data_IF_309431693665
#
_entry.id   IF_309431693665
#
_cell.length_a   1.000
_cell.length_b   1.000
_cell.length_c   1.000
_cell.angle_alpha   90.00
_cell.angle_beta   90.00
_cell.angle_gamma   90.00
#
_symmetry.space_group_name_H-M   'P 1'
#
loop_
_entity.id
_entity.type
_entity.pdbx_description
1 polymer ?
#
# COMPACT_ATOMS: atom_id res chain seq x y z
N UNK A 1 20.01 62.74 65.68
CA UNK A 1 19.78 62.58 64.14
C UNK A 1 20.62 62.25 63.22
N UNK A 2 20.79 62.04 61.78
CA UNK A 2 21.45 61.54 61.49
C UNK A 2 22.14 60.25 61.13
N UNK A 3 21.70 59.13 61.48
CA UNK A 3 22.13 57.93 60.69
C UNK A 3 20.97 57.08 60.11
N UNK A 4 19.81 57.46 60.29
CA UNK A 4 19.00 56.56 60.13
C UNK A 4 18.44 56.46 58.69
N UNK A 5 18.90 57.80 57.56
CA UNK A 5 18.41 57.92 56.50
C UNK A 5 19.89 57.34 55.37
N UNK A 6 20.55 56.69 55.63
CA UNK A 6 20.98 56.28 54.54
C UNK A 6 21.68 54.69 54.26
N UNK A 7 20.58 53.94 55.14
CA UNK A 7 20.72 52.26 54.96
C UNK A 7 19.26 52.16 53.68
N UNK A 8 18.29 53.06 53.39
CA UNK A 8 17.65 53.31 52.77
C UNK A 8 17.66 53.19 51.45
N UNK A 9 18.64 53.64 50.65
CA UNK A 9 18.73 54.15 49.76
C UNK A 9 19.76 53.14 48.77
N UNK A 10 20.37 52.17 49.28
CA UNK A 10 20.93 51.36 48.75
C UNK A 10 20.61 49.69 48.70
N UNK A 11 19.60 49.54 49.43
CA UNK A 11 18.65 48.73 49.21
C UNK A 11 17.66 48.47 48.02
N UNK A 12 16.99 49.74 47.63
CA UNK A 12 16.04 50.52 46.87
C UNK A 12 17.19 49.91 45.36
N UNK A 13 17.90 50.44 45.26
CA UNK A 13 19.33 50.25 44.03
C UNK A 13 19.40 48.92 43.69
N UNK A 14 19.87 48.02 44.87
CA UNK A 14 19.84 46.57 44.66
C UNK A 14 18.49 46.14 44.41
N UNK A 15 17.34 46.28 45.08
CA UNK A 15 15.93 45.61 44.74
C UNK A 15 15.71 45.81 42.98
N UNK A 16 15.96 46.86 42.71
CA UNK A 16 15.12 47.88 41.45
C UNK A 16 16.96 46.85 40.42
N UNK A 17 17.86 46.91 40.18
CA UNK A 17 18.63 45.75 39.52
C UNK A 17 18.27 44.54 39.83
N UNK A 18 17.65 43.87 41.00
CA UNK A 18 17.58 42.49 40.69
C UNK A 18 16.10 42.07 40.92
N UNK A 19 15.02 43.19 40.33
CA UNK A 19 13.55 43.35 39.23
C UNK A 19 14.07 43.41 38.21
N UNK A 20 15.18 44.66 37.65
CA UNK A 20 15.54 44.34 36.17
C UNK A 20 15.90 43.41 35.38
N UNK A 21 17.20 42.81 36.44
CA UNK A 21 17.66 41.36 35.78
C UNK A 21 16.29 40.29 35.91
N UNK A 22 15.96 40.27 37.35
CA UNK A 22 14.44 39.36 36.74
C UNK A 22 13.64 39.50 35.65
N UNK A 23 13.48 41.02 35.35
CA UNK A 23 12.26 41.36 34.26
C UNK A 23 12.60 41.26 33.08
N UNK A 24 14.40 41.41 32.88
CA UNK A 24 15.42 40.65 31.42
C UNK A 24 15.41 39.42 31.88
N UNK A 25 15.14 38.79 32.55
CA UNK A 25 15.69 37.03 32.61
C UNK A 25 13.81 36.77 32.55
N UNK A 26 12.60 37.27 32.63
CA UNK A 26 11.85 37.13 32.53
C UNK A 26 11.13 37.44 31.41
N UNK A 27 11.79 38.84 30.37
CA UNK A 27 11.75 39.18 29.04
C UNK A 27 12.26 38.61 27.77
N UNK A 28 13.49 37.19 28.57
CA UNK A 28 14.47 36.79 27.24
C UNK A 28 14.15 35.03 26.97
N UNK A 29 13.03 34.97 26.84
CA UNK A 29 12.80 34.29 25.63
C UNK A 29 12.80 34.49 24.41
N UNK A 30 14.41 34.93 24.27
CA UNK A 30 14.98 35.34 22.85
C UNK A 30 14.71 34.55 21.81
N UNK A 31 14.50 34.96 20.74
CA UNK A 31 14.68 34.26 19.48
C UNK A 31 15.46 32.79 19.31
N UNK A 32 15.67 31.58 18.82
CA UNK A 32 16.97 31.64 18.81
C UNK A 32 17.83 32.00 17.94
N UNK A 33 19.20 31.85 17.82
CA UNK A 33 20.07 32.45 17.05
C UNK A 33 20.48 32.25 15.53
N UNK A 34 19.69 31.00 15.45
CA UNK A 34 19.62 30.44 13.64
C UNK A 34 18.49 30.74 13.22
N UNK A 35 17.45 31.66 14.21
CA UNK A 35 16.09 31.61 13.67
C UNK A 35 15.68 33.22 13.51
N UNK A 36 14.68 33.59 12.75
CA UNK A 36 14.07 34.61 12.46
C UNK A 36 12.68 35.13 13.52
N UNK A 37 12.81 35.53 14.24
CA UNK A 37 11.28 35.82 14.81
C UNK A 37 10.90 36.85 14.61
N UNK A 38 9.40 36.91 13.98
CA UNK A 38 8.52 38.26 13.53
C UNK A 38 6.95 38.01 14.18
N UNK A 39 7.08 38.94 15.10
CA UNK A 39 5.37 38.93 15.64
C UNK A 39 5.34 37.76 16.66
N UNK A 40 4.68 36.77 15.97
CA UNK A 40 4.16 35.58 16.46
C UNK A 40 4.42 34.14 15.93
N UNK A 41 5.60 34.70 14.48
CA UNK A 41 6.31 33.75 13.56
C UNK A 41 7.67 33.40 14.07
N UNK A 42 8.28 32.46 14.26
CA UNK A 42 9.27 32.25 14.35
C UNK A 42 10.14 30.80 13.07
N UNK A 43 11.09 31.03 12.27
CA UNK A 43 11.43 30.69 11.04
C UNK A 43 12.82 30.20 11.05
N UNK A 44 13.19 29.42 10.96
CA UNK A 44 14.75 28.54 11.35
C UNK A 44 14.77 27.55 9.80
N UNK A 45 14.85 27.98 8.62
CA UNK A 45 14.96 27.11 8.03
C UNK A 45 16.28 27.49 6.88
N UNK A 46 16.49 26.30 6.09
CA UNK A 46 17.70 26.03 5.82
C UNK A 46 19.41 26.22 6.90
N UNK A 47 19.13 25.69 7.99
CA UNK A 47 19.97 26.39 8.90
C UNK A 47 20.92 25.04 9.13
N UNK A 48 20.95 24.02 8.62
CA UNK A 48 21.73 22.75 9.24
C UNK A 48 20.94 22.28 10.93
N UNK A 49 19.98 22.68 11.09
CA UNK A 49 19.89 22.05 12.30
C UNK A 49 19.84 20.67 12.46
N UNK A 50 19.93 19.83 13.56
CA UNK A 50 19.78 18.48 13.71
C UNK A 50 18.92 18.31 14.84
N UNK A 51 18.11 19.72 15.33
CA UNK A 51 17.25 19.25 16.48
C UNK A 51 16.09 20.17 16.62
N UNK A 52 15.07 20.61 17.29
CA UNK A 52 14.36 21.65 17.08
C UNK A 52 14.83 22.75 18.35
N UNK A 53 14.93 23.64 18.14
CA UNK A 53 15.19 24.57 19.04
C UNK A 53 14.95 24.54 20.53
N UNK A 54 15.41 24.74 21.71
CA UNK A 54 14.45 24.25 22.78
C UNK A 54 14.03 25.69 23.60
N UNK A 55 14.04 27.15 22.98
CA UNK A 55 14.30 28.04 23.29
C UNK A 55 13.13 28.94 22.74
N UNK A 56 12.02 28.52 22.22
CA UNK A 56 10.90 29.33 21.72
C UNK A 56 10.21 29.89 22.54
N UNK A 57 9.64 31.51 21.69
CA UNK A 57 9.07 31.95 22.32
C UNK A 57 7.77 31.45 22.38
N UNK A 58 6.99 31.61 23.94
CA UNK A 58 6.02 30.86 23.83
C UNK A 58 4.72 31.64 23.10
N UNK A 59 4.55 32.95 22.86
CA UNK A 59 3.54 33.47 22.11
C UNK A 59 4.05 32.96 20.12
N UNK A 60 4.43 31.96 20.22
CA UNK A 60 4.84 31.36 18.86
C UNK A 60 3.59 30.86 18.34
N UNK A 61 2.79 31.50 16.83
CA UNK A 61 1.89 31.05 16.86
C UNK A 61 2.17 29.73 15.49
N UNK A 62 2.91 30.05 14.74
CA UNK A 62 3.45 29.69 13.43
C UNK A 62 4.87 29.58 13.90
N UNK A 63 5.53 28.45 13.45
CA UNK A 63 6.68 27.59 13.65
C UNK A 63 7.19 26.93 12.29
N UNK A 64 8.62 27.30 11.87
CA UNK A 64 8.87 27.46 10.31
C UNK A 64 10.29 26.52 10.52
N UNK A 65 10.42 25.06 10.67
CA UNK A 65 11.81 24.79 11.26
C UNK A 65 12.02 23.74 9.49
N UNK A 66 11.87 23.98 8.37
CA UNK A 66 11.63 23.64 7.06
C UNK A 66 13.59 23.27 6.28
N UNK A 67 13.50 22.26 5.58
CA UNK A 67 15.14 22.19 5.08
C UNK A 67 16.31 21.69 5.82
N UNK A 68 15.73 21.41 7.20
CA UNK A 68 17.10 20.86 7.93
C UNK A 68 17.31 19.54 8.11
N UNK A 69 18.11 19.19 8.71
CA UNK A 69 18.75 17.79 8.73
C UNK A 69 18.33 16.96 10.50
N UNK A 70 17.02 17.80 10.72
CA UNK A 70 16.29 16.70 11.78
C UNK A 70 16.06 15.39 11.39
N UNK A 71 15.83 14.17 12.20
CA UNK A 71 15.92 12.91 11.68
C UNK A 71 14.53 12.18 12.61
N UNK A 72 14.54 12.66 13.87
CA UNK A 72 14.06 12.56 15.08
C UNK A 72 13.04 13.26 15.55
N UNK A 73 11.65 13.71 15.89
CA UNK A 73 11.39 14.27 17.28
C UNK A 73 10.40 13.34 18.17
N UNK A 74 10.62 13.71 19.31
CA UNK A 74 9.58 13.09 20.81
C UNK A 74 9.57 14.49 21.57
N UNK A 75 8.84 14.15 22.54
CA UNK A 75 8.35 14.76 23.49
C UNK A 75 9.59 16.13 24.15
N UNK A 76 10.93 15.97 24.14
CA UNK A 76 12.06 16.79 24.41
C UNK A 76 12.36 17.91 23.17
N UNK A 77 11.56 17.25 21.89
CA UNK A 77 11.71 18.13 21.03
C UNK A 77 11.00 19.33 21.48
N UNK A 78 9.96 19.84 21.85
CA UNK A 78 9.13 20.53 22.32
C UNK A 78 9.28 20.80 23.67
N UNK A 79 10.08 20.69 24.77
CA UNK A 79 10.17 20.89 25.94
C UNK A 79 9.33 21.86 26.72
N UNK A 80 8.96 23.25 26.15
CA UNK A 80 7.93 24.22 26.57
C UNK A 80 6.60 23.76 25.62
N UNK A 81 5.54 24.29 27.09
CA UNK A 81 3.87 23.94 26.30
C UNK A 81 3.56 24.94 25.43
N UNK A 82 3.89 25.19 24.31
CA UNK A 82 2.85 26.53 22.69
C UNK A 82 1.56 26.15 22.75
N UNK A 83 0.92 27.01 23.95
CA UNK A 83 -0.60 27.35 23.99
C UNK A 83 -0.67 27.89 22.64
N UNK A 84 -0.17 28.85 21.86
CA UNK A 84 -0.63 29.69 20.47
C UNK A 84 -0.34 28.84 19.73
N UNK A 85 0.32 28.25 19.72
CA UNK A 85 1.05 27.36 18.20
C UNK A 85 -0.12 26.54 17.43
N UNK A 86 -0.57 26.85 16.51
CA UNK A 86 -1.27 26.38 15.40
C UNK A 86 -0.91 25.80 14.08
N UNK A 87 0.22 26.19 13.83
CA UNK A 87 0.94 25.61 12.56
C UNK A 87 2.32 25.51 12.71
N UNK A 88 2.59 23.95 12.10
CA UNK A 88 3.74 23.80 12.54
C UNK A 88 4.63 22.95 11.19
N UNK A 89 5.74 23.37 10.55
CA UNK A 89 6.21 22.91 9.56
C UNK A 89 7.65 22.22 9.43
N UNK A 90 7.78 21.12 9.34
CA UNK A 90 8.66 20.45 9.31
C UNK A 90 9.28 19.71 8.18
N UNK A 91 8.91 20.17 6.86
CA UNK A 91 9.14 19.78 5.23
C UNK A 91 10.46 20.14 5.08
N UNK A 92 10.81 18.67 4.33
CA UNK A 92 12.27 19.15 3.93
C UNK A 92 13.42 18.48 4.82
N UNK A 93 12.72 17.99 5.97
CA UNK A 93 13.75 17.16 7.02
C UNK A 93 14.74 15.90 6.45
N UNK A 94 14.92 15.42 7.57
CA UNK A 94 15.63 14.10 7.04
C UNK A 94 14.53 13.32 8.29
N UNK A 95 13.68 13.51 8.74
CA UNK A 95 12.46 12.89 10.05
C UNK A 95 12.23 11.31 9.05
N UNK A 96 13.22 10.04 10.19
CA UNK A 96 12.87 9.12 10.17
C UNK A 96 11.84 8.58 11.40
N UNK A 97 11.79 9.02 12.13
CA UNK A 97 11.26 8.57 13.12
C UNK A 97 10.53 9.96 14.06
N UNK A 98 8.74 9.69 14.07
CA UNK A 98 8.43 10.41 15.24
C UNK A 98 7.41 9.72 16.50
N UNK A 99 8.01 10.07 17.60
CA UNK A 99 8.00 9.57 18.34
C UNK A 99 6.69 9.28 19.73
N UNK A 100 6.25 8.78 20.38
CA UNK A 100 5.45 8.93 21.26
C UNK A 100 5.18 10.18 21.83
N UNK A 101 3.87 10.97 22.07
CA UNK A 101 3.49 11.84 23.06
C UNK A 101 4.50 13.10 22.54
N UNK A 102 5.13 13.41 21.51
CA UNK A 102 5.74 14.11 20.64
C UNK A 102 5.19 15.71 20.50
N UNK A 103 4.03 15.58 20.08
CA UNK A 103 3.14 16.73 20.21
C UNK A 103 2.20 17.49 21.59
N UNK A 104 2.09 16.89 21.91
CA UNK A 104 1.04 16.73 24.06
C UNK A 104 1.60 18.35 24.10
N UNK A 105 2.72 18.90 23.77
CA UNK A 105 2.71 20.27 24.60
C UNK A 105 2.17 21.30 23.39
N UNK A 106 1.87 21.11 22.22
CA UNK A 106 1.02 21.73 21.40
C UNK A 106 -0.43 21.28 21.27
N UNK A 107 -1.70 21.38 22.11
CA UNK A 107 -2.55 21.28 22.07
C UNK A 107 -3.49 22.08 21.24
N UNK A 108 -3.04 22.67 20.65
CA UNK A 108 -3.85 23.60 19.73
C UNK A 108 -3.43 24.11 18.21
N UNK A 109 -2.64 22.30 17.83
CA UNK A 109 -2.35 22.15 16.83
C UNK A 109 -3.08 21.89 15.79
N UNK A 110 -3.84 22.96 14.21
CA UNK A 110 -4.07 22.32 13.87
C UNK A 110 -3.80 22.21 11.97
N UNK A 111 -2.23 22.71 11.74
CA UNK A 111 -1.79 22.24 10.94
C UNK A 111 -0.14 21.59 10.97
N UNK A 112 -0.18 20.74 10.45
CA UNK A 112 1.04 19.99 10.51
C UNK A 112 1.32 19.55 8.96
N UNK A 113 2.73 20.04 8.93
CA UNK A 113 3.51 19.57 7.39
C UNK A 113 4.99 18.75 8.01
N UNK A 114 4.34 17.66 7.42
CA UNK A 114 6.03 16.82 7.72
C UNK A 114 6.11 16.10 6.08
N UNK A 115 5.80 17.24 4.99
CA UNK A 115 6.10 16.58 4.01
C UNK A 115 7.56 16.69 3.25
N UNK A 116 8.25 15.81 2.64
CA UNK A 116 9.72 15.61 1.95
C UNK A 116 10.76 15.31 2.92
N UNK A 117 10.40 14.18 3.93
CA UNK A 117 10.73 13.41 4.85
C UNK A 117 10.86 12.06 4.25
N UNK A 118 11.57 11.25 5.41
CA UNK A 118 11.96 9.68 5.06
C UNK A 118 11.50 8.56 6.56
N UNK A 119 10.27 9.27 6.61
CA UNK A 119 9.61 8.29 8.11
C UNK A 119 9.54 7.15 7.40
N UNK A 120 9.84 6.14 8.56
CA UNK A 120 9.63 4.48 8.78
C UNK A 120 9.28 4.24 9.74
N UNK A 121 8.84 5.25 10.94
CA UNK A 121 8.24 5.05 12.07
C UNK A 121 7.39 6.43 12.44
N UNK A 122 6.10 5.85 12.60
CA UNK A 122 5.18 6.89 13.43
C UNK A 122 4.18 6.01 14.26
N UNK A 123 4.40 6.86 15.50
CA UNK A 123 3.47 6.38 16.78
C UNK A 123 2.44 6.57 16.57
N UNK A 124 1.39 5.91 16.71
CA UNK A 124 -0.23 5.78 16.87
C UNK A 124 -0.32 7.08 17.90
N UNK A 125 0.91 7.27 19.48
CA UNK A 125 0.14 8.30 20.09
C UNK A 125 1.11 8.94 20.00
N UNK A 126 1.43 9.59 19.27
CA UNK A 126 2.23 10.88 19.05
C UNK A 126 1.11 12.23 18.86
N UNK A 127 0.08 11.77 19.23
CA UNK A 127 -0.96 13.69 19.38
C UNK A 127 -1.72 13.23 20.09
N UNK A 128 -1.87 13.63 21.19
CA UNK A 128 -3.29 13.92 22.00
C UNK A 128 -4.72 13.34 21.71
N UNK A 129 -5.50 12.64 22.58
CA UNK A 129 -6.29 12.53 22.54
C UNK A 129 -7.34 13.56 21.72
N UNK A 130 -7.84 14.46 22.61
CA UNK A 130 -8.12 15.79 22.09
C UNK A 130 -7.76 16.72 21.25
N UNK A 131 -7.00 16.00 20.64
CA UNK A 131 -5.99 16.94 19.20
C UNK A 131 -6.97 17.59 18.26
N UNK A 132 -6.40 19.20 18.57
CA UNK A 132 -7.76 19.58 16.60
C UNK A 132 -6.80 19.91 15.63
N UNK A 133 -6.00 18.51 15.07
CA UNK A 133 -5.31 18.57 14.04
C UNK A 133 -6.15 18.71 13.03
N UNK A 134 -6.31 19.60 11.77
CA UNK A 134 -7.30 19.84 10.95
C UNK A 134 -6.65 19.64 9.44
N UNK A 135 -5.36 20.21 8.93
CA UNK A 135 -4.36 20.07 8.23
C UNK A 135 -3.37 18.83 8.32
N UNK A 136 -3.35 17.87 7.66
CA UNK A 136 -1.81 17.12 7.58
C UNK A 136 -1.22 17.04 5.96
N UNK A 137 0.07 17.68 5.89
CA UNK A 137 0.70 17.01 4.74
C UNK A 137 1.56 16.27 5.39
N UNK A 138 1.97 14.90 4.29
CA UNK A 138 2.82 14.18 4.67
C UNK A 138 2.79 13.76 2.72
N UNK A 139 2.87 14.41 1.98
CA UNK A 139 3.30 14.87 0.51
C UNK A 139 4.68 14.26 0.91
N UNK A 140 4.99 13.01 -0.24
CA UNK A 140 6.85 12.16 -0.67
C UNK A 140 6.89 12.38 1.56
N UNK A 141 6.30 12.04 2.53
CA UNK A 141 6.85 11.76 3.64
C UNK A 141 7.64 10.61 4.15
N UNK A 142 7.15 9.57 3.44
CA UNK A 142 7.73 8.37 3.44
C UNK A 142 8.85 7.62 2.69
N UNK A 143 9.89 6.69 3.28
CA UNK A 143 10.62 5.65 2.98
C UNK A 143 10.30 4.28 2.53
N UNK A 144 10.75 4.07 1.28
CA UNK A 144 10.74 2.00 1.22
C UNK A 144 9.20 1.74 1.41
N UNK A 145 8.33 1.31 0.40
CA UNK A 145 7.20 0.72 0.84
C UNK A 145 7.08 -0.58 1.78
N UNK A 146 8.17 -1.32 2.55
CA UNK A 146 8.17 -2.07 3.04
C UNK A 146 7.83 -1.93 4.86
N UNK A 147 7.70 -0.35 4.95
CA UNK A 147 7.76 0.04 6.43
C UNK A 147 6.40 0.84 6.28
N UNK A 148 5.43 0.82 5.22
CA UNK A 148 4.55 1.34 5.10
C UNK A 148 3.32 0.91 5.93
N UNK A 149 2.87 -0.04 5.83
CA UNK A 149 2.06 -0.82 6.93
C UNK A 149 1.93 -0.33 8.57
N UNK A 150 3.17 -0.36 8.71
CA UNK A 150 3.36 0.10 10.24
C UNK A 150 3.39 1.36 10.29
N UNK A 151 3.95 2.46 9.37
CA UNK A 151 4.26 3.49 9.40
C UNK A 151 2.79 4.57 9.53
N UNK A 152 1.50 3.87 8.76
CA UNK A 152 0.42 4.53 8.68
C UNK A 152 -0.41 3.78 9.15
N UNK A 153 -0.52 3.02 10.62
CA UNK A 153 -1.11 2.44 11.87
C UNK A 153 -2.11 3.79 12.04
N UNK A 154 -1.07 5.22 12.42
CA UNK A 154 -1.76 6.35 13.49
C UNK A 154 -2.89 6.80 12.61
N UNK A 155 -3.25 6.44 11.00
CA UNK A 155 -4.34 7.04 10.73
C UNK A 155 -5.56 6.32 11.06
N UNK A 156 -5.42 4.96 11.46
CA UNK A 156 -6.67 4.42 11.80
C UNK A 156 -6.62 4.64 13.18
N UNK A 157 -5.75 4.22 14.10
CA UNK A 157 -5.67 4.22 15.21
C UNK A 157 -5.78 5.61 15.93
N UNK A 158 -5.04 6.84 15.42
CA UNK A 158 -4.86 8.01 16.33
C UNK A 158 -5.61 8.56 16.56
N UNK A 159 -7.00 8.38 16.27
CA UNK A 159 -7.71 9.24 16.68
C UNK A 159 -8.07 10.46 15.94
N UNK A 160 -8.07 10.98 14.91
CA UNK A 160 -7.99 12.09 14.46
C UNK A 160 -8.87 13.07 13.87
N UNK A 161 -10.10 13.31 14.66
CA UNK A 161 -11.71 13.26 14.35
C UNK A 161 -11.73 14.55 13.78
N UNK A 162 -11.02 14.96 14.10
CA UNK A 162 -10.94 16.84 13.60
C UNK A 162 -10.57 17.03 11.96
N UNK A 163 -9.42 15.69 11.43
CA UNK A 163 -8.84 16.11 10.21
C UNK A 163 -9.57 16.12 8.99
N UNK A 164 -9.76 17.10 8.08
CA UNK A 164 -10.52 17.81 7.58
C UNK A 164 -9.59 17.17 5.83
N UNK A 165 -8.24 17.29 5.56
CA UNK A 165 -6.93 17.28 4.72
C UNK A 165 -6.05 16.78 4.67
N UNK A 166 -6.18 16.26 4.40
CA UNK A 166 -4.95 14.64 4.22
C UNK A 166 -4.45 14.52 2.97
N UNK A 167 -2.68 15.10 2.48
CA UNK A 167 -2.10 15.27 1.98
C UNK A 167 -1.12 13.67 1.92
N UNK A 168 -1.32 12.95 0.53
CA UNK A 168 0.03 11.79 0.66
C UNK A 168 -0.21 11.59 -0.19
N UNK A 169 -0.18 12.51 -1.41
CA UNK A 169 0.55 12.50 -2.55
C UNK A 169 2.20 12.11 -2.85
N UNK A 170 2.26 11.53 -3.48
CA UNK A 170 4.10 11.38 -3.57
C UNK A 170 4.71 10.30 -2.76
N UNK A 171 4.05 9.74 -2.71
CA UNK A 171 4.51 8.24 -1.37
C UNK A 171 3.93 6.85 -2.77
N UNK A 172 5.03 6.11 -2.37
CA UNK A 172 4.97 4.93 -2.65
C UNK A 172 3.69 4.33 -2.41
N UNK A 173 2.74 4.45 -2.43
CA UNK A 173 1.02 3.45 -1.85
C UNK A 173 0.93 2.60 -2.80
N UNK A 174 1.61 1.42 -3.45
CA UNK A 174 1.29 0.56 -4.80
C UNK A 174 -0.20 -0.15 -4.15
N UNK A 175 -0.28 -0.26 -3.02
CA UNK A 175 -1.86 -0.81 -1.95
C UNK A 175 -1.64 -0.57 -0.62
N UNK A 176 -3.25 0.54 -0.68
CA UNK A 176 -3.74 1.03 0.64
C UNK A 176 -4.37 -0.15 1.39
N UNK A 177 -3.68 -0.24 2.75
CA UNK A 177 -4.58 -1.28 3.57
C UNK A 177 -5.62 -1.10 3.92
N UNK A 178 -6.42 -1.98 3.94
CA UNK A 178 -7.97 -1.94 4.77
C UNK A 178 -8.15 -1.17 5.87
N UNK A 179 -9.25 -0.12 5.92
CA UNK A 179 -9.48 0.53 6.55
C UNK A 179 -8.53 1.64 7.10
N UNK A 180 -7.92 2.22 6.42
CA UNK A 180 -6.69 2.73 6.78
C UNK A 180 -7.10 4.32 7.19
N UNK A 181 -8.52 4.70 6.74
CA UNK A 181 -9.14 5.79 6.98
C UNK A 181 -9.90 6.01 7.80
N UNK A 182 -10.51 4.57 8.47
CA UNK A 182 -11.39 4.59 9.20
C UNK A 182 -11.64 5.61 10.62
N UNK A 183 -10.46 6.01 11.23
CA UNK A 183 -10.47 7.39 12.14
C UNK A 183 -10.53 8.18 11.50
N UNK A 184 -11.07 8.23 10.17
CA UNK A 184 -10.44 10.00 10.05
C UNK A 184 -11.97 10.72 9.65
N UNK A 185 -13.16 10.02 10.25
CA UNK A 185 -14.48 10.76 10.49
C UNK A 185 -14.65 11.76 9.52
N UNK A 186 -13.98 12.80 9.74
CA UNK A 186 -14.38 14.39 8.91
C UNK A 186 -13.66 14.58 7.84
N UNK A 187 -13.13 13.59 7.58
CA UNK A 187 -12.20 14.02 6.36
C UNK A 187 -12.60 14.24 5.02
N UNK A 188 -12.68 15.46 4.19
CA UNK A 188 -13.37 16.14 3.23
C UNK A 188 -12.54 15.86 1.93
N UNK A 189 -10.90 16.26 2.05
CA UNK A 189 -10.07 16.61 1.13
C UNK A 189 -8.60 15.44 1.33
N UNK A 190 -8.94 14.10 0.47
CA UNK A 190 -7.78 13.55 0.40
C UNK A 190 -6.94 13.12 -1.20
N UNK A 191 -5.59 13.56 -0.84
CA UNK A 191 -4.71 13.55 -2.28
C UNK A 191 -4.12 12.45 -2.00
N UNK A 192 -3.83 11.43 -2.91
CA UNK A 192 -3.31 10.56 -3.50
C UNK A 192 -2.20 10.00 -4.53
N UNK A 193 -2.25 11.51 -4.96
CA UNK A 193 -1.54 11.33 -6.46
C UNK A 193 -0.40 11.65 -6.67
N UNK A 194 0.07 10.69 -7.36
CA UNK A 194 1.46 10.28 -7.84
C UNK A 194 2.24 9.33 -6.91
N UNK A 195 1.73 8.18 -6.38
CA UNK A 195 1.34 7.38 -5.44
C UNK A 195 1.64 5.74 -5.85
N UNK A 196 1.49 5.90 -7.20
CA UNK A 196 1.94 4.16 -7.93
C UNK A 196 0.88 3.35 -7.82
N UNK A 197 -0.32 3.81 -7.14
CA UNK A 197 -1.49 2.82 -6.18
C UNK A 197 -2.78 2.01 -7.83
N UNK A 198 -2.33 0.72 -7.57
CA UNK A 198 -2.73 -0.05 -8.91
C UNK A 198 -4.01 -0.48 -8.96
N UNK A 199 -4.83 -0.37 -7.72
CA UNK A 199 -5.62 -0.95 -7.47
C UNK A 199 -6.48 -0.21 -6.40
N UNK A 200 -7.68 0.39 -6.04
CA UNK A 200 -8.44 0.66 -4.70
C UNK A 200 -9.51 -0.52 -4.32
N UNK A 201 -9.36 -1.07 -3.17
CA UNK A 201 -10.02 -1.94 -2.59
C UNK A 201 -11.58 -1.48 -1.74
N UNK A 202 -12.14 -2.37 -2.15
CA UNK A 202 -13.49 -2.21 -1.63
C UNK A 202 -13.91 -1.73 -0.27
N UNK A 203 -14.20 -0.96 -0.21
CA UNK A 203 -14.86 -0.19 1.08
C UNK A 203 -13.87 0.86 1.71
N UNK A 204 -12.40 0.97 1.25
CA UNK A 204 -11.59 1.37 1.45
C UNK A 204 -11.65 3.50 1.86
N UNK A 205 -12.68 3.79 0.97
CA UNK A 205 -13.11 4.97 0.63
C UNK A 205 -14.68 4.70 1.45
N UNK A 206 -15.04 4.06 1.71
CA UNK A 206 -16.51 4.22 2.22
C UNK A 206 -17.11 5.12 3.42
N UNK A 207 -15.84 5.20 4.44
CA UNK A 207 -16.58 5.75 5.75
C UNK A 207 -15.90 7.08 5.15
N UNK A 208 -15.03 8.12 5.18
CA UNK A 208 -14.81 9.45 5.11
C UNK A 208 -15.64 9.54 4.19
N UNK A 209 -16.72 11.34 4.71
CA UNK A 209 -17.41 11.93 3.36
C UNK A 209 -16.80 13.10 2.58
N UNK A 210 -15.85 12.17 1.65
CA UNK A 210 -14.77 13.08 0.93
C UNK A 210 -15.99 13.57 -0.03
N UNK A 211 -15.52 15.01 -0.25
CA UNK A 211 -15.59 16.34 -1.19
C UNK A 211 -14.26 16.18 -1.87
N UNK A 212 -13.30 15.85 -1.79
CA UNK A 212 -12.06 16.23 -2.98
C UNK A 212 -11.52 15.06 -2.66
N UNK A 213 -11.43 14.29 -3.84
CA UNK A 213 -10.38 12.75 -4.08
C UNK A 213 -9.90 13.57 -5.39
N UNK A 214 -8.24 13.20 -5.00
CA UNK A 214 -7.28 13.81 -6.18
C UNK A 214 -6.38 12.20 -5.92
N UNK A 215 -7.09 11.06 -7.11
CA UNK A 215 -6.41 10.18 -7.38
C UNK A 215 -4.90 10.46 -9.07
N UNK A 216 -4.89 11.67 -9.29
CA UNK A 216 -3.82 11.64 -10.58
C UNK A 216 -2.80 11.09 -10.94
N UNK A 217 -2.17 10.95 -11.78
CA UNK A 217 -1.24 10.03 -11.68
C UNK A 217 -0.30 8.98 -11.11
N UNK A 218 -1.66 8.13 -10.55
CA UNK A 218 -1.52 6.63 -10.18
C UNK A 218 -1.35 5.70 -11.33
N UNK A 219 -1.34 4.43 -10.69
CA UNK A 219 -1.21 3.15 -11.96
C UNK A 219 -2.42 2.33 -12.19
N UNK A 220 -3.53 3.35 -11.79
CA UNK A 220 -4.92 3.09 -12.05
C UNK A 220 -4.97 1.82 -14.04
N UNK A 221 -5.38 0.82 -13.52
CA UNK A 221 -6.15 0.26 -15.02
C UNK A 221 -7.65 0.69 -15.18
N UNK A 222 -8.11 0.30 -14.26
CA UNK A 222 -9.80 0.48 -13.87
C UNK A 222 -10.22 0.66 -12.78
N UNK A 223 -11.84 1.12 -12.73
CA UNK A 223 -12.44 0.96 -11.07
C UNK A 223 -12.91 0.13 -11.08
N UNK A 224 -13.06 -1.07 -10.04
CA UNK A 224 -13.55 -1.84 -9.57
C UNK A 224 -15.72 -0.68 -9.59
N UNK A 225 -16.82 -2.21 -10.31
CA UNK A 225 -17.91 -1.31 -9.68
C UNK A 225 -18.44 -1.27 -8.71
N UNK A 226 -17.73 -1.70 -7.56
CA UNK A 226 -17.94 -1.49 -6.01
C UNK A 226 -17.48 -0.28 -5.65
N UNK A 227 -16.32 0.36 -5.95
CA UNK A 227 -16.13 1.54 -6.03
C UNK A 227 -16.81 2.80 -6.91
N UNK A 228 -17.23 2.24 -7.81
CA UNK A 228 -17.82 3.66 -8.67
C UNK A 228 -19.22 3.37 -7.92
N UNK A 229 -19.64 2.24 -7.35
CA UNK A 229 -21.22 2.18 -6.73
C UNK A 229 -20.90 3.28 -5.43
N UNK A 230 -19.63 3.32 -4.58
CA UNK A 230 -19.28 3.92 -3.19
C UNK A 230 -19.34 5.58 -3.92
N UNK A 231 -18.84 5.63 -4.87
CA UNK A 231 -18.60 7.18 -5.10
C UNK A 231 -19.97 7.85 -5.49
N UNK A 232 -20.93 7.01 -6.22
CA UNK A 232 -22.39 7.53 -6.51
C UNK A 232 -23.38 7.74 -5.77
N UNK A 233 -22.68 7.18 -4.21
CA UNK A 233 -23.59 7.12 -3.23
C UNK A 233 -23.23 8.68 -2.34
N UNK A 234 -21.88 9.72 -2.83
CA UNK A 234 -21.41 10.46 -2.92
C UNK A 234 -21.24 11.79 -3.92
N UNK A 235 -22.77 12.32 -4.39
CA UNK A 235 -22.97 13.13 -5.00
C UNK A 235 -21.75 14.59 -5.38
N UNK A 236 -21.89 14.95 -3.92
CA UNK A 236 -20.76 16.43 -3.85
C UNK A 236 -19.50 15.81 -3.96
N UNK A 237 -19.05 14.82 -4.33
CA UNK A 237 -17.87 14.10 -4.28
C UNK A 237 -16.87 14.67 -5.49
N UNK A 238 -16.09 15.24 -5.89
CA UNK A 238 -15.10 15.85 -6.67
C UNK A 238 -14.03 14.98 -7.04
N UNK A 239 -13.68 14.23 -7.93
CA UNK A 239 -12.55 13.41 -8.36
C UNK A 239 -11.76 13.81 -9.65
N UNK A 240 -10.33 13.32 -9.21
CA UNK A 240 -9.28 13.60 -10.76
C UNK A 240 -8.63 12.50 -10.53
N UNK A 241 -8.55 11.86 -12.20
CA UNK A 241 -8.43 10.37 -12.15
C UNK A 241 -7.13 10.84 -13.27
N UNK A 242 -7.04 11.76 -13.96
CA UNK A 242 -6.08 11.96 -15.39
C UNK A 242 -4.18 11.46 -15.07
N UNK A 243 -3.83 10.86 -15.52
CA UNK A 243 -2.71 10.66 -16.02
C UNK A 243 -2.66 9.14 -15.71
N UNK A 244 -3.33 8.52 -15.08
CA UNK A 244 -3.64 7.18 -14.96
C UNK A 244 -3.94 6.00 -16.04
N UNK A 245 -2.74 4.92 -16.36
CA UNK A 245 -3.08 4.19 -17.09
C UNK A 245 -3.89 3.08 -17.88
N UNK A 246 -4.84 3.80 -18.55
CA UNK A 246 -6.57 3.20 -18.36
C UNK A 246 -6.59 2.24 -19.55
N UNK A 247 -6.74 1.28 -19.04
CA UNK A 247 -7.00 -0.15 -19.81
C UNK A 247 -8.39 -0.28 -20.45
N UNK A 248 -8.43 0.25 -21.82
CA UNK A 248 -9.64 0.16 -22.68
C UNK A 248 -10.22 -1.25 -23.26
N UNK A 249 -10.11 -2.25 -22.13
CA UNK A 249 -10.73 -3.67 -23.02
C UNK A 249 -12.24 -4.02 -22.51
N UNK A 250 -12.43 -5.13 -21.98
CA UNK A 250 -13.81 -5.15 -21.76
C UNK A 250 -14.43 -4.59 -19.98
N UNK A 251 -13.49 -4.78 -19.01
CA UNK A 251 -13.58 -4.15 -17.96
C UNK A 251 -13.42 -3.16 -17.39
N UNK A 252 -13.77 -2.13 -18.58
CA UNK A 252 -13.62 -0.69 -18.54
C UNK A 252 -14.81 -0.47 -18.46
N UNK A 253 -15.80 -0.91 -19.11
CA UNK A 253 -17.17 -0.59 -19.86
C UNK A 253 -18.15 0.01 -19.17
N UNK A 254 -17.89 -0.14 -17.60
CA UNK A 254 -18.74 -0.06 -16.32
C UNK A 254 -17.98 1.40 -16.16
N UNK A 255 -16.64 1.37 -15.64
CA UNK A 255 -16.63 2.91 -15.90
C UNK A 255 -16.74 3.96 -16.93
N UNK A 256 -17.03 3.28 -18.37
CA UNK A 256 -16.75 4.65 -19.10
C UNK A 256 -18.34 4.50 -19.46
N UNK A 257 -19.55 3.67 -18.76
CA UNK A 257 -20.77 3.90 -18.35
C UNK A 257 -21.33 5.18 -17.80
N UNK A 258 -20.15 4.89 -16.97
CA UNK A 258 -20.66 5.60 -14.99
C UNK A 258 -19.82 7.42 -15.99
N UNK A 259 -18.44 7.26 -16.79
CA UNK A 259 -18.41 8.43 -16.60
C UNK A 259 -19.67 9.59 -17.76
N UNK A 260 -19.70 8.89 -18.79
CA UNK A 260 -20.99 9.60 -19.12
C UNK A 260 -21.96 9.96 -18.47
N UNK A 261 -22.36 9.47 -17.71
CA UNK A 261 -23.57 9.65 -16.49
C UNK A 261 -23.53 10.20 -15.50
N UNK A 262 -22.30 10.19 -14.88
CA UNK A 262 -21.42 11.17 -13.76
C UNK A 262 -21.07 12.44 -13.94
N UNK A 263 -21.27 13.79 -12.94
CA UNK A 263 -20.46 14.96 -13.15
C UNK A 263 -19.39 15.00 -12.52
N UNK A 264 -19.02 14.03 -11.39
CA UNK A 264 -17.92 13.62 -10.44
C UNK A 264 -17.04 13.99 -10.55
N UNK A 265 -16.67 13.17 -11.57
CA UNK A 265 -14.51 13.72 -12.66
C UNK A 265 -14.47 14.67 -12.75
N UNK A 266 -13.67 15.60 -12.59
CA UNK A 266 -13.45 17.49 -12.56
C UNK A 266 -12.46 17.09 -13.88
N UNK A 267 -11.53 16.01 -14.19
CA UNK A 267 -10.66 15.97 -15.50
C UNK A 267 -10.95 14.79 -16.52
N UNK A 268 -12.05 14.75 -16.47
CA UNK A 268 -12.79 13.88 -17.87
C UNK A 268 -12.51 13.62 -18.62
N UNK A 269 -12.10 14.92 -19.20
CA UNK A 269 -12.00 15.21 -20.75
C UNK A 269 -10.05 15.26 -21.10
N UNK A 270 -9.23 15.02 -19.44
CA UNK A 270 -7.83 14.32 -19.65
C UNK A 270 -8.08 12.68 -19.53
N UNK A 271 -8.97 12.10 -19.65
CA UNK A 271 -8.99 10.87 -19.62
C UNK A 271 -8.92 9.59 -20.64
N UNK A 272 -7.79 9.32 -21.30
CA UNK A 272 -7.48 8.10 -22.30
C UNK A 272 -6.77 6.99 -21.90
N UNK A 273 -7.57 6.62 -22.82
CA UNK A 273 -6.56 5.11 -22.87
C UNK A 273 -5.38 4.59 -23.23
N UNK A 274 -4.48 4.34 -22.55
CA UNK A 274 -3.28 3.55 -22.77
C UNK A 274 -2.93 2.59 -23.38
N UNK A 275 -3.74 1.07 -22.91
CA UNK A 275 -4.02 -0.08 -23.37
C UNK A 275 -5.28 -0.43 -24.50
N UNK A 276 -5.58 -1.13 -24.91
CA UNK A 276 -4.57 -1.63 -26.28
C UNK A 276 -3.92 -0.52 -26.95
N UNK A 277 -3.31 -0.91 -28.01
CA UNK A 277 -2.86 -0.50 -28.90
C UNK A 277 -3.30 0.19 -29.59
N UNK A 278 -4.49 -0.06 -30.18
CA UNK A 278 -5.52 0.52 -31.37
C UNK A 278 -6.28 1.25 -30.65
N UNK A 279 -6.60 1.44 -29.28
CA UNK A 279 -7.49 2.77 -28.82
C UNK A 279 -6.20 3.59 -27.84
N UNK A 280 -4.91 3.75 -27.97
CA UNK A 280 -4.16 4.40 -27.34
C UNK A 280 -4.06 5.72 -27.43
N UNK A 281 -4.37 6.82 -26.40
CA UNK A 281 -4.53 8.30 -26.99
C UNK A 281 -6.32 8.42 -26.79
N UNK A 282 -6.92 7.13 -27.09
CA UNK A 282 -8.17 7.73 -27.17
C UNK A 282 -9.19 8.16 -26.05
N UNK A 283 -9.96 9.14 -26.08
CA UNK A 283 -10.96 9.96 -25.25
C UNK A 283 -11.17 8.96 -24.26
N UNK A 284 -11.55 8.32 -23.11
CA UNK A 284 -12.62 7.55 -22.43
C UNK A 284 -13.87 7.77 -22.32
N UNK A 285 -14.53 9.18 -22.59
CA UNK A 285 -15.82 9.84 -22.99
C UNK A 285 -15.92 9.15 -24.07
N UNK A 286 -15.26 9.12 -25.55
CA UNK A 286 -15.32 8.51 -26.36
C UNK A 286 -15.29 7.27 -26.97
N UNK A 287 -15.10 6.48 -26.03
CA UNK A 287 -14.51 5.15 -26.09
C UNK A 287 -16.48 4.21 -26.32
N UNK A 288 -16.80 3.40 -27.65
CA UNK A 288 -17.54 2.80 -27.74
C UNK A 288 -17.58 1.52 -27.12
N UNK A 289 -19.18 0.93 -26.50
CA UNK A 289 -18.50 -0.32 -26.63
C UNK A 289 -18.42 -1.74 -27.80
N UNK A 290 -18.93 -1.30 -29.02
CA UNK A 290 -18.20 -2.13 -29.88
C UNK A 290 -16.23 -2.39 -30.26
N UNK A 291 -15.92 -1.26 -29.79
CA UNK A 291 -14.62 -1.03 -29.21
C UNK A 291 -13.52 -1.98 -28.41
N UNK A 292 -14.31 -2.39 -27.47
CA UNK A 292 -14.22 -2.72 -25.84
C UNK A 292 -13.59 -4.54 -25.86
N UNK A 293 -14.08 -4.81 -27.54
CA UNK A 293 -13.54 -6.47 -27.48
C UNK A 293 -14.11 -7.42 -26.61
N UNK A 294 -15.66 -7.49 -26.04
CA UNK A 294 -16.16 -7.55 -24.62
C UNK A 294 -16.50 -9.16 -25.48
N UNK A 295 -15.90 -9.88 -25.97
CA UNK A 295 -16.12 -11.22 -27.00
C UNK A 295 -15.87 -12.51 -25.23
N UNK A 296 -16.93 -12.66 -24.84
CA UNK A 296 -16.80 -13.29 -23.40
C UNK A 296 -16.40 -15.06 -23.96
N UNK A 297 -16.54 -15.14 -25.38
CA UNK A 297 -15.92 -16.37 -26.07
C UNK A 297 -13.97 -16.91 -25.80
N UNK A 298 -13.44 -15.59 -25.56
CA UNK A 298 -11.93 -15.60 -25.63
C UNK A 298 -11.48 -16.31 -24.09
N UNK A 299 -11.93 -15.91 -23.30
CA UNK A 299 -11.52 -16.28 -21.64
C UNK A 299 -12.17 -17.89 -21.29
N UNK A 300 -13.14 -18.45 -22.14
CA UNK A 300 -13.01 -20.34 -21.97
C UNK A 300 -11.93 -19.98 -22.73
N UNK A 301 -11.39 -19.80 -24.05
CA UNK A 301 -10.02 -20.13 -25.00
C UNK A 301 -9.04 -20.15 -24.03
N UNK A 302 -8.78 -19.10 -23.09
CA UNK A 302 -7.49 -18.79 -22.15
C UNK A 302 -7.19 -20.17 -20.89
N UNK A 303 -8.38 -20.29 -20.20
CA UNK A 303 -8.65 -21.48 -19.35
C UNK A 303 -8.47 -22.53 -20.17
N UNK A 304 -9.19 -23.18 -21.25
CA UNK A 304 -8.75 -23.90 -21.73
C UNK A 304 -7.51 -24.32 -22.38
N UNK A 305 -6.98 -23.68 -22.85
CA UNK A 305 -5.44 -23.61 -23.14
C UNK A 305 -4.49 -23.85 -21.87
N UNK A 306 -4.77 -23.35 -20.56
CA UNK A 306 -3.73 -23.62 -19.60
C UNK A 306 -4.30 -24.93 -18.95
N UNK A 307 -5.35 -25.29 -19.26
CA UNK A 307 -6.07 -26.87 -18.71
C UNK A 307 -5.34 -27.58 -19.63
N UNK A 308 -5.42 -27.63 -20.99
CA UNK A 308 -4.91 -28.84 -22.11
C UNK A 308 -2.76 -29.08 -21.65
N UNK A 309 -2.59 -27.83 -21.72
CA UNK A 309 -1.24 -27.57 -20.86
C UNK A 309 -0.30 -28.29 -19.59
N UNK A 310 -1.62 -27.78 -18.78
CA UNK A 310 -0.74 -28.86 -17.38
C UNK A 310 -1.57 -30.34 -17.63
N UNK A 311 -2.62 -30.81 -18.42
CA UNK A 311 -3.12 -32.27 -18.87
C UNK A 311 -1.45 -32.82 -19.55
N UNK A 312 -0.90 -32.02 -20.97
CA UNK A 312 0.07 -32.47 -21.19
C UNK A 312 1.30 -32.34 -20.94
N UNK A 313 1.96 -32.09 -19.62
CA UNK A 313 2.81 -32.04 -18.96
C UNK A 313 2.56 -33.21 -17.39
N UNK A 314 1.23 -33.25 -17.13
CA UNK A 314 0.94 -34.41 -16.52
C UNK A 314 1.44 -35.57 -17.07
N UNK A 315 0.86 -35.83 -18.27
CA UNK A 315 0.95 -36.99 -19.06
C UNK A 315 2.41 -37.71 -19.80
N UNK A 316 3.38 -36.08 -20.05
CA UNK A 316 4.38 -36.24 -20.33
C UNK A 316 5.09 -36.93 -18.65
N UNK A 317 4.84 -36.75 -17.60
CA UNK A 317 5.52 -37.14 -16.15
C UNK A 317 5.42 -38.53 -16.07
N UNK A 318 3.65 -38.35 -16.43
CA UNK A 318 3.22 -40.90 -15.88
C UNK A 318 4.14 -41.18 -17.07
N UNK A 319 3.74 -40.61 -18.55
CA UNK A 319 5.32 -41.17 -19.56
C UNK A 319 6.82 -41.78 -19.28
N UNK A 320 7.37 -40.32 -18.70
CA UNK A 320 8.45 -40.62 -18.26
C UNK A 320 8.96 -41.36 -17.07
N UNK A 321 7.98 -41.58 -16.30
CA UNK A 321 7.88 -42.41 -14.70
C UNK A 321 7.74 -43.72 -15.35
N UNK A 322 7.00 -43.92 -16.28
CA UNK A 322 6.94 -45.46 -17.07
C UNK A 322 7.69 -46.42 -17.52
N UNK A 323 8.22 -44.86 -18.48
CA UNK A 323 9.40 -45.46 -19.08
C UNK A 323 10.50 -45.73 -18.09
N UNK A 324 10.76 -45.16 -16.93
CA UNK A 324 11.95 -45.32 -16.01
C UNK A 324 11.61 -46.61 -15.13
N UNK A 325 10.43 -46.79 -14.79
CA UNK A 325 9.96 -48.36 -13.99
C UNK A 325 10.35 -49.33 -15.11
N UNK A 326 10.56 -49.75 -16.69
CA UNK A 326 10.28 -50.45 -17.32
C UNK A 326 11.72 -50.50 -17.29
N UNK A 327 12.44 -49.48 -17.72
CA UNK A 327 13.93 -49.62 -18.14
C UNK A 327 14.93 -50.02 -16.36
N UNK A 328 14.32 -49.50 -14.88
CA UNK A 328 14.96 -50.11 -14.11
C UNK A 328 14.59 -52.24 -14.41
N UNK A 329 13.03 -52.44 -14.44
CA UNK A 329 12.88 -53.50 -14.20
C UNK A 329 13.64 -54.62 -15.74
N UNK A 330 14.00 -54.22 -16.54
CA UNK A 330 14.14 -54.25 -18.05
C UNK A 330 14.95 -55.94 -17.83
N UNK A 331 16.07 -55.72 -16.97
CA UNK A 331 16.22 -57.28 -16.63
C UNK A 331 15.58 -58.45 -16.06
N UNK A 332 14.62 -57.98 -15.19
CA UNK A 332 13.46 -58.67 -14.78
C UNK A 332 12.31 -59.44 -15.82
N UNK A 333 11.98 -58.02 -16.52
CA UNK A 333 11.03 -58.59 -17.57
C UNK A 333 10.86 -59.53 -18.51
N UNK A 334 12.39 -59.39 -18.71
CA UNK A 334 13.37 -60.16 -20.24
C UNK A 334 13.32 -61.33 -19.46
N UNK A 335 13.53 -61.54 -17.85
CA UNK A 335 13.53 -62.88 -17.74
C UNK A 335 12.18 -63.15 -17.87
N UNK A 336 10.92 -62.50 -16.87
CA UNK A 336 9.75 -63.12 -17.03
C UNK A 336 9.10 -63.74 -18.57
N UNK A 337 9.42 -62.91 -19.53
CA UNK A 337 9.53 -62.94 -20.45
C UNK A 337 9.93 -64.50 -21.45
N UNK A 338 11.07 -64.41 -20.97
CA UNK A 338 11.76 -66.06 -21.30
C UNK A 338 10.80 -67.06 -20.47
N UNK A 339 10.92 -67.15 -19.49
CA UNK A 339 10.20 -67.92 -18.43
C UNK A 339 8.95 -68.13 -19.01
N UNK A 340 7.86 -67.12 -19.80
CA UNK A 340 6.28 -67.32 -19.97
C UNK A 340 6.77 -68.18 -21.25
N UNK A 341 7.78 -67.66 -22.11
CA UNK A 341 7.80 -68.45 -23.15
C UNK A 341 8.28 -70.17 -23.02
N UNK A 342 8.87 -70.28 -22.39
CA UNK A 342 9.34 -71.65 -21.88
C UNK A 342 8.39 -72.53 -21.59
N UNK A 343 7.46 -71.70 -20.72
CA UNK A 343 6.46 -72.34 -20.24
C UNK A 343 5.12 -72.83 -21.33
N UNK A 344 5.08 -71.58 -22.35
CA UNK A 344 4.36 -71.81 -22.96
C UNK A 344 4.70 -72.99 -24.10
N UNK A 345 6.13 -73.00 -24.50
CA UNK A 345 6.59 -74.03 -25.52
C UNK A 345 6.43 -75.07 -24.99
N UNK A 346 6.92 -75.62 -23.84
CA UNK A 346 6.78 -77.18 -22.52
C UNK A 346 5.07 -77.37 -22.84
N UNK A 347 3.87 -76.16 -22.98
CA UNK A 347 2.54 -76.47 -23.14
C UNK A 347 2.39 -76.94 -24.56
N UNK A 348 2.67 -76.87 -25.14
CA UNK A 348 2.48 -76.65 -26.83
C UNK A 348 3.33 -78.03 -26.88
N UNK A 349 4.43 -78.02 -26.61
CA UNK A 349 4.93 -79.47 -27.12
C UNK A 349 3.87 -80.61 -26.53
N UNK A 350 3.81 -80.49 -25.08
CA UNK A 350 2.65 -81.72 -24.43
C UNK A 350 1.33 -81.92 -25.21
N UNK A 351 1.03 -80.80 -25.49
CA UNK A 351 -0.46 -81.26 -26.61
C UNK A 351 0.28 -81.78 -27.71
N UNK A 352 1.49 -81.79 -28.16
CA UNK A 352 1.57 -82.17 -29.64
C UNK A 352 2.19 -84.11 -29.48
N UNK A 353 2.55 -84.10 -28.53
CA UNK A 353 2.92 -85.64 -27.65
C UNK A 353 1.12 -86.50 -27.04
N UNK A 354 0.92 -85.61 -27.25
CA UNK A 354 -0.65 -86.40 -26.86
C UNK A 354 -1.62 -86.52 -27.94
N UNK A 355 -1.35 -85.41 -29.02
CA UNK A 355 -2.19 -85.75 -30.53
C UNK A 355 -1.32 -86.60 -31.45
N UNK A 356 0.02 -86.87 -31.19
CA UNK A 356 0.43 -87.94 -32.07
C UNK A 356 0.12 -89.10 -31.25
N UNK A 357 0.18 -89.30 -30.05
CA UNK A 357 -0.49 -90.57 -29.39
C UNK A 357 -1.77 -91.20 -29.48
N UNK A 358 -2.49 -89.83 -29.80
CA UNK A 358 -3.98 -90.33 -30.48
C UNK A 358 -4.21 -90.63 -31.86
N UNK A 359 -3.65 -90.54 -32.57
CA UNK A 359 -3.45 -90.25 -34.09
C UNK A 359 -2.83 -91.82 -34.36
N UNK A 360 -1.92 -92.64 -33.71
CA UNK A 360 -1.73 -93.69 -34.02
C UNK A 360 -2.61 -94.92 -34.48
N UNK A 361 -2.79 -95.39 -35.78
CA UNK A 361 -4.29 -96.21 -36.36
C UNK A 361 -3.48 -97.37 -35.42
N UNK A 362 -2.33 -97.89 -34.91
CA UNK A 362 -2.13 -99.29 -34.78
C UNK A 362 -2.79 -99.19 -33.28
N UNK A 363 -3.01 -98.29 -32.11
CA UNK A 363 -3.91 -98.44 -31.37
C UNK A 363 -5.69 -98.62 -31.32
N UNK A 364 -6.26 -98.18 -32.85
CA UNK A 364 -7.94 -98.13 -33.29
C UNK A 364 -7.58 -99.39 -33.25
N UNK A 365 -7.09 -100.21 -33.64
CA UNK A 365 -6.98 -101.95 -34.39
C UNK A 365 -6.63 -102.76 -32.94
N UNK A 366 -6.40 -102.39 -31.94
CA UNK A 366 -6.30 -103.76 -30.87
C UNK A 366 -7.43 -103.64 -30.67
N UNK A 367 -8.40 -102.77 -30.30
CA UNK A 367 -9.61 -102.38 -29.62
C UNK A 367 -11.00 -103.65 -30.60
N UNK A 368 -10.68 -103.90 -31.47
CA UNK A 368 -11.79 -104.69 -32.78
C UNK A 368 -11.76 -106.27 -32.91
N UNK A 369 -10.45 -106.69 -32.27
CA UNK A 369 -9.93 -108.14 -31.91
C UNK A 369 -10.42 -109.03 -30.50
N UNK A 370 -10.72 -107.97 -30.04
CA UNK A 370 -11.10 -108.69 -28.61
C UNK A 370 -11.98 -109.10 -28.67
N UNK A 371 -13.26 -109.00 -28.94
CA UNK A 371 -14.97 -109.66 -29.03
C UNK A 371 -14.64 -110.80 -29.74
N UNK A 372 -14.22 -111.84 -29.34
CA UNK A 372 -15.39 -113.30 -29.98
C UNK A 372 -15.23 -114.45 -29.19
#
# INVERSE_FOLDING_TARGET
HSHSVMITRKNRLGVMHLLLLLGVVLACQGCPEKCTCSSQTVKCQNQDLNAIPHSLPTNTKALFVTGNKISRISAESFPTRLLLLTDLYLSGNKMESVEEMVFENLPNLVRLDLSNNKIRIFSAKAFPDDNKLQIFNLSGAFFNHSYMNTALSFLRVGNLLQLTSLDMSNNDLVVLPDGIFTGLSSLTNLSLQNSSIISIQNGTLKVPPLHDLDLRDNSLRELPNATLAEFSLKPDLQLHLAGNPWRCDCFIEDLVVWLKSSDQVADVHNLTCVEPEGLTRHPLLQVEKSQLDCNYAGDMKSVLETSYVFLGLVLALIGVIFLLVLYLNRKGIKRWMYNIRDACRDHMEGYHYRYEINSDARLANLSINSDV
#
